data_IF_765963028153
#
_entry.id   IF_765963028153
#
_cell.length_a   1.000
_cell.length_b   1.000
_cell.length_c   1.000
_cell.angle_alpha   90.00
_cell.angle_beta   90.00
_cell.angle_gamma   90.00
#
_symmetry.space_group_name_H-M   'P 1'
#
loop_
_entity.id
_entity.type
_entity.pdbx_description
1 polymer ?
#
# COMPACT_ATOMS: atom_id res chain seq x y z
N UNK A 1 -12.95 -5.38 -10.86
CA UNK A 1 -12.70 -6.73 -10.86
C UNK A 1 -13.92 -7.47 -12.24
N UNK A 2 -13.15 -7.99 -13.31
CA UNK A 2 -13.90 -8.07 -14.46
C UNK A 2 -14.36 -9.75 -14.26
N UNK A 3 -13.38 -10.44 -13.76
CA UNK A 3 -13.82 -11.47 -13.52
C UNK A 3 -14.31 -12.06 -12.24
N UNK A 4 -14.89 -13.30 -12.58
CA UNK A 4 -15.40 -14.18 -11.43
C UNK A 4 -14.78 -14.83 -10.44
N UNK A 5 -14.89 -14.68 -9.02
CA UNK A 5 -13.69 -15.47 -8.70
C UNK A 5 -13.98 -17.13 -8.60
N UNK A 6 -13.11 -17.63 -8.23
CA UNK A 6 -13.05 -19.27 -8.69
C UNK A 6 -13.76 -19.80 -7.47
N UNK A 7 -14.28 -21.03 -8.54
CA UNK A 7 -15.44 -21.81 -8.08
C UNK A 7 -15.17 -22.46 -6.54
N UNK A 8 -14.23 -22.99 -6.55
CA UNK A 8 -13.48 -23.12 -4.82
C UNK A 8 -13.77 -22.05 -3.70
N UNK A 9 -13.64 -21.03 -4.28
CA UNK A 9 -13.55 -19.52 -2.99
C UNK A 9 -14.64 -19.16 -2.94
N UNK A 10 -15.90 -19.20 -4.05
CA UNK A 10 -17.32 -19.40 -3.76
C UNK A 10 -17.80 -20.40 -3.02
N UNK A 11 -17.21 -21.59 -2.94
CA UNK A 11 -17.95 -22.58 -2.10
C UNK A 11 -17.28 -22.41 -1.01
N UNK A 12 -16.14 -22.17 -0.45
CA UNK A 12 -15.58 -21.69 0.44
C UNK A 12 -16.72 -20.44 1.06
N UNK A 13 -16.72 -19.18 0.90
CA UNK A 13 -17.97 -18.39 1.20
C UNK A 13 -19.02 -19.17 1.75
N UNK A 14 -19.76 -20.10 0.52
CA UNK A 14 -21.23 -20.55 1.08
C UNK A 14 -21.12 -21.69 2.23
N UNK A 15 -19.99 -22.24 2.02
CA UNK A 15 -19.85 -23.10 3.71
C UNK A 15 -20.04 -22.15 5.33
N UNK A 16 -19.15 -21.11 4.70
CA UNK A 16 -18.63 -19.58 5.98
C UNK A 16 -20.10 -19.38 6.43
N UNK A 17 -20.26 -19.46 5.39
CA UNK A 17 -22.32 -18.64 5.94
C UNK A 17 -22.76 -19.48 6.49
N UNK A 18 -23.00 -20.93 6.93
CA UNK A 18 -23.72 -21.64 7.22
C UNK A 18 -23.30 -21.62 8.73
N UNK A 19 -22.58 -21.19 8.94
CA UNK A 19 -22.22 -20.82 10.55
C UNK A 19 -22.58 -19.95 10.88
N UNK A 20 -23.40 -20.34 12.18
CA UNK A 20 -24.03 -19.25 12.94
C UNK A 20 -23.13 -18.38 13.39
N UNK A 21 -22.03 -18.90 14.26
CA UNK A 21 -21.24 -18.25 14.27
C UNK A 21 -20.07 -16.77 13.70
N UNK A 22 -19.67 -17.09 12.59
CA UNK A 22 -19.78 -16.12 11.34
C UNK A 22 -20.78 -14.78 11.32
N UNK A 23 -21.15 -15.07 11.69
CA UNK A 23 -22.84 -13.81 12.11
C UNK A 23 -22.74 -12.90 12.68
N UNK A 24 -21.66 -13.02 14.14
CA UNK A 24 -21.70 -12.33 14.73
C UNK A 24 -20.80 -11.25 14.97
N UNK A 25 -21.35 -10.27 15.72
CA UNK A 25 -20.51 -8.50 15.37
C UNK A 25 -18.91 -9.28 15.61
N UNK A 26 -18.06 -8.37 14.71
CA UNK A 26 -16.47 -8.58 14.98
C UNK A 26 -15.95 -7.56 15.19
N UNK A 27 -15.15 -7.47 16.20
CA UNK A 27 -13.89 -6.51 16.43
C UNK A 27 -13.09 -6.13 16.25
N UNK A 28 -12.29 -7.66 15.56
CA UNK A 28 -11.45 -7.61 15.04
C UNK A 28 -11.07 -8.49 14.33
N UNK A 29 -9.94 -8.52 13.03
CA UNK A 29 -9.45 -9.88 12.21
C UNK A 29 -9.75 -10.90 12.81
N UNK A 30 -10.07 -12.23 12.53
CA UNK A 30 -9.88 -13.02 12.53
C UNK A 30 -8.41 -13.70 12.91
N UNK A 31 -7.72 -14.24 13.50
CA UNK A 31 -6.83 -14.67 13.90
C UNK A 31 -5.95 -15.81 13.21
N UNK A 32 -6.90 -16.77 12.69
CA UNK A 32 -6.83 -17.30 11.15
C UNK A 32 -6.40 -16.65 9.93
N UNK A 33 -7.32 -15.64 9.85
CA UNK A 33 -7.13 -14.86 8.75
C UNK A 33 -5.25 -14.39 8.55
N UNK A 34 -4.80 -13.73 9.99
CA UNK A 34 -4.20 -13.22 10.01
C UNK A 34 -2.82 -14.01 9.87
N UNK A 35 -2.75 -15.32 10.52
CA UNK A 35 -1.80 -16.34 10.60
C UNK A 35 -1.81 -16.75 8.83
N UNK A 36 -2.84 -17.25 8.30
CA UNK A 36 -3.00 -17.17 6.75
C UNK A 36 -2.27 -16.26 5.57
N UNK A 37 -2.15 -14.92 6.18
CA UNK A 37 -2.05 -14.09 5.47
C UNK A 37 -0.57 -14.17 5.56
N UNK A 38 0.21 -14.10 7.50
CA UNK A 38 1.56 -14.75 6.95
C UNK A 38 2.34 -15.63 6.24
N UNK A 39 1.46 -16.75 6.69
CA UNK A 39 2.02 -17.71 5.58
C UNK A 39 2.06 -17.55 4.08
N UNK A 40 1.11 -17.42 3.61
CA UNK A 40 0.77 -16.90 2.12
C UNK A 40 2.26 -16.20 1.70
N UNK A 41 2.57 -15.06 2.71
CA UNK A 41 3.77 -13.84 2.44
C UNK A 41 4.97 -14.70 2.54
N UNK A 42 5.29 -15.58 3.42
CA UNK A 42 6.62 -16.98 3.49
C UNK A 42 6.74 -17.32 2.19
N UNK A 43 5.72 -18.29 2.13
CA UNK A 43 5.46 -19.41 0.65
C UNK A 43 5.53 -18.57 -0.70
N UNK A 44 4.91 -17.36 -0.78
CA UNK A 44 4.45 -17.22 -1.78
C UNK A 44 5.70 -15.99 -2.29
N UNK A 45 6.57 -15.18 -1.14
CA UNK A 45 7.01 -14.02 -1.81
C UNK A 45 8.42 -14.44 -0.74
N UNK A 46 8.46 -15.64 -0.50
CA UNK A 46 9.95 -15.89 0.70
C UNK A 46 10.34 -14.88 1.81
N UNK A 47 8.86 -14.08 2.35
CA UNK A 47 9.52 -13.17 3.31
C UNK A 47 9.09 -13.88 5.04
N UNK A 48 10.64 -13.80 5.18
CA UNK A 48 10.25 -14.67 6.50
C UNK A 48 10.13 -13.70 8.00
N UNK A 49 9.75 -13.52 9.15
CA UNK A 49 9.11 -12.43 10.35
C UNK A 49 7.73 -11.79 10.24
N UNK A 50 7.21 -12.03 9.27
CA UNK A 50 5.86 -11.48 9.77
C UNK A 50 5.18 -12.17 10.61
N UNK A 51 4.79 -11.00 11.09
CA UNK A 51 3.93 -11.70 12.50
C UNK A 51 2.21 -11.14 12.24
N UNK A 52 1.29 -12.17 13.34
CA UNK A 52 0.08 -11.50 12.98
C UNK A 52 -0.36 -9.87 13.51
N UNK A 53 0.08 -9.51 14.33
CA UNK A 53 0.29 -8.25 14.92
C UNK A 53 0.67 -6.92 13.40
N UNK A 54 1.72 -7.79 12.68
CA UNK A 54 2.15 -6.80 11.84
C UNK A 54 1.14 -6.44 10.10
N UNK A 55 -0.46 -7.60 10.18
CA UNK A 55 -1.42 -7.77 9.38
C UNK A 55 -2.68 -7.23 9.93
N UNK A 56 -3.04 -6.15 9.39
CA UNK A 56 -4.49 -5.66 9.05
C UNK A 56 -5.41 -5.77 8.38
N UNK A 57 -6.74 -6.19 7.85
CA UNK A 57 -7.39 -6.05 7.42
C UNK A 57 -8.21 -4.97 6.88
N UNK A 58 -8.61 -4.81 5.39
CA UNK A 58 -9.62 -3.30 5.30
C UNK A 58 -10.62 -3.37 4.44
N UNK A 59 -11.71 -2.91 4.19
CA UNK A 59 -12.55 -3.12 3.14
C UNK A 59 -11.74 -2.45 1.98
N UNK A 60 -11.43 -3.55 1.42
CA UNK A 60 -10.54 -3.14 0.12
C UNK A 60 -9.08 -2.34 0.57
N UNK A 61 -8.26 -2.16 -0.11
CA UNK A 61 -6.94 -1.05 -0.13
C UNK A 61 -7.22 0.16 0.11
N UNK A 62 -8.15 0.48 -0.77
CA UNK A 62 -8.65 2.12 -0.86
C UNK A 62 -8.48 2.52 0.54
N UNK A 63 -9.68 1.61 1.38
CA UNK A 63 -9.79 2.07 2.78
C UNK A 63 -8.59 2.59 3.34
N UNK A 64 -7.54 1.13 3.52
CA UNK A 64 -6.67 1.61 3.99
C UNK A 64 -5.60 2.33 3.97
N UNK A 65 -5.51 2.57 2.59
CA UNK A 65 -4.65 4.07 1.80
C UNK A 65 -5.50 5.18 2.57
N UNK A 66 -7.05 5.42 1.87
CA UNK A 66 -7.58 6.71 2.60
C UNK A 66 -7.44 6.91 3.82
N UNK A 67 -7.03 6.10 4.81
CA UNK A 67 -6.56 6.86 6.08
C UNK A 67 -5.34 6.76 6.88
N UNK A 68 -4.84 6.73 6.15
CA UNK A 68 -3.07 6.55 6.16
C UNK A 68 -2.45 8.59 6.56
N UNK A 69 -3.77 9.12 5.94
CA UNK A 69 -3.23 10.53 6.55
C UNK A 69 -3.31 10.57 7.84
N UNK A 70 -4.91 10.28 7.91
CA UNK A 70 -5.14 10.40 9.54
C UNK A 70 -4.83 9.93 10.65
N UNK A 71 -3.64 8.82 10.31
CA UNK A 71 -3.27 7.58 11.26
C UNK A 71 -2.04 8.46 11.82
N UNK A 72 -1.15 8.79 10.26
CA UNK A 72 0.58 8.76 10.08
C UNK A 72 0.71 10.37 9.84
N UNK A 73 0.18 11.29 9.74
CA UNK A 73 0.39 12.85 9.31
C UNK A 73 -0.16 13.77 10.71
N UNK A 74 0.56 15.07 10.85
CA UNK A 74 0.01 16.29 11.38
C UNK A 74 -0.34 17.27 10.06
N UNK A 75 -1.02 17.87 10.62
CA UNK A 75 -0.94 19.31 9.29
C UNK A 75 -0.10 19.66 9.04
N UNK A 76 0.20 19.98 7.78
CA UNK A 76 0.74 20.41 7.25
C UNK A 76 2.56 19.12 6.97
N UNK A 77 2.41 18.66 7.33
CA UNK A 77 3.53 17.17 7.12
C UNK A 77 3.59 16.92 5.47
N UNK A 78 4.74 17.06 4.84
CA UNK A 78 4.69 16.54 3.27
C UNK A 78 4.83 14.94 2.87
N UNK A 79 4.20 14.80 2.01
CA UNK A 79 3.72 13.35 1.85
C UNK A 79 3.78 13.51 -0.16
N UNK A 80 5.33 12.55 -0.22
CA UNK A 80 5.72 12.05 -2.12
C UNK A 80 5.05 11.20 -2.23
N UNK A 81 3.88 11.46 -3.51
CA UNK A 81 3.25 11.04 -4.56
C UNK A 81 3.30 11.20 -5.57
N UNK A 82 3.33 9.86 -6.75
CA UNK A 82 3.64 9.81 -7.86
C UNK A 82 2.46 10.53 -8.71
N UNK A 83 3.04 11.25 -9.90
CA UNK A 83 1.85 11.70 -10.58
C UNK A 83 2.03 11.45 -12.44
N UNK A 84 0.97 10.47 -13.16
CA UNK A 84 -0.43 10.33 -12.08
C UNK A 84 -0.24 9.36 -11.13
N UNK A 85 -1.49 9.67 -10.12
CA UNK A 85 -1.63 8.78 -9.45
C UNK A 85 -2.92 8.18 -9.46
N UNK A 86 -3.19 6.52 -8.30
CA UNK A 86 -4.31 6.61 -8.36
C UNK A 86 -5.30 7.54 -7.00
N UNK A 87 -6.42 8.04 -7.15
CA UNK A 87 -7.00 9.54 -6.90
C UNK A 87 -7.25 9.36 -5.31
N UNK A 88 -7.13 8.33 -4.56
CA UNK A 88 -7.31 7.96 -2.91
C UNK A 88 -5.84 8.30 -2.28
N UNK A 89 -5.19 8.26 -3.06
CA UNK A 89 -3.38 9.02 -2.59
C UNK A 89 -3.58 9.95 -1.94
N UNK A 90 -3.72 10.95 -2.93
CA UNK A 90 -4.08 12.71 -2.71
C UNK A 90 -5.00 12.52 -1.60
N UNK A 91 -6.07 12.53 -2.21
CA UNK A 91 -7.40 12.61 -0.90
C UNK A 91 -7.27 11.88 0.49
N UNK A 92 -6.77 10.62 0.53
CA UNK A 92 -5.83 10.43 2.00
C UNK A 92 -5.07 11.20 2.76
N UNK A 93 -3.69 11.36 1.83
CA UNK A 93 -3.46 12.42 2.55
C UNK A 93 -3.76 13.41 2.98
N UNK A 94 -4.41 14.46 2.27
CA UNK A 94 -5.28 15.75 2.50
C UNK A 94 -6.64 15.66 3.48
N UNK A 95 -6.96 14.44 3.77
CA UNK A 95 -8.03 14.13 4.80
C UNK A 95 -6.60 14.22 5.78
N UNK A 96 -5.86 13.83 6.49
CA UNK A 96 -4.72 14.39 7.61
C UNK A 96 -4.12 15.31 7.34
N UNK A 97 -4.62 16.56 6.57
CA UNK A 97 -3.76 18.01 6.87
C UNK A 97 -2.43 17.77 5.85
N UNK A 98 -2.26 16.74 5.64
CA UNK A 98 -0.54 16.20 5.13
C UNK A 98 -0.92 17.18 3.58
N UNK A 99 0.74 17.95 3.10
CA UNK A 99 0.68 18.53 1.74
C UNK A 99 1.34 17.55 0.74
N UNK A 100 0.54 17.09 -0.31
CA UNK A 100 1.13 16.19 -1.30
C UNK A 100 2.51 17.27 -2.21
N UNK A 101 3.46 16.28 -2.07
CA UNK A 101 4.55 16.63 -3.65
C UNK A 101 4.32 15.52 -4.38
N UNK A 102 4.79 15.90 -5.80
CA UNK A 102 4.54 14.61 -6.58
C UNK A 102 5.93 14.37 -7.45
N UNK A 103 6.44 13.50 -7.26
CA UNK A 103 7.31 12.99 -8.38
C UNK A 103 6.65 12.82 -9.46
N UNK A 104 7.07 13.28 -10.54
CA UNK A 104 6.48 12.65 -12.21
C UNK A 104 7.04 11.09 -12.38
N UNK A 105 6.24 10.77 -12.80
CA UNK A 105 5.95 9.50 -13.94
C UNK A 105 5.86 9.83 -15.44
N UNK A 106 6.68 9.97 -16.16
CA UNK A 106 7.04 10.29 -17.58
C UNK A 106 7.49 9.16 -18.35
N UNK A 107 7.00 9.27 -20.00
CA UNK A 107 7.60 8.63 -20.56
C UNK A 107 8.98 8.42 -21.04
N UNK A 108 9.93 8.91 -20.87
CA UNK A 108 11.28 9.31 -20.51
C UNK A 108 11.80 8.70 -19.37
N UNK A 109 11.10 8.40 -18.41
CA UNK A 109 11.41 7.89 -17.18
C UNK A 109 10.64 6.09 -17.31
N UNK A 110 10.30 5.88 -18.51
CA UNK A 110 9.19 4.72 -18.48
C UNK A 110 8.23 4.64 -17.21
N UNK A 111 7.46 5.91 -17.14
CA UNK A 111 6.89 5.75 -15.98
C UNK A 111 6.98 5.18 -14.69
N UNK A 112 8.62 4.89 -14.11
CA UNK A 112 8.76 4.79 -13.29
C UNK A 112 9.61 5.71 -12.18
N UNK A 113 9.43 5.45 -10.98
CA UNK A 113 9.93 6.78 -9.48
C UNK A 113 11.05 6.89 -9.99
N UNK A 114 11.86 8.40 -10.24
CA UNK A 114 13.30 8.66 -9.73
C UNK A 114 12.95 9.67 -8.80
N UNK A 115 13.49 8.66 -7.68
CA UNK A 115 14.23 9.09 -6.31
C UNK A 115 15.33 10.14 -6.33
N UNK A 116 16.10 10.16 -7.45
CA UNK A 116 16.76 11.50 -7.48
C UNK A 116 17.08 12.56 -8.32
N UNK A 117 15.22 12.75 -8.51
CA UNK A 117 14.83 13.73 -9.29
C UNK A 117 14.12 14.53 -7.88
N UNK A 118 14.19 14.03 -6.97
CA UNK A 118 13.29 14.43 -5.91
C UNK A 118 14.24 15.49 -5.00
N UNK A 119 14.49 16.75 -4.58
CA UNK A 119 15.18 17.86 -3.90
C UNK A 119 15.37 17.40 -2.84
N UNK A 120 16.64 17.80 -1.86
CA UNK A 120 16.74 17.26 -0.90
C UNK A 120 16.32 17.97 0.37
N UNK A 121 15.94 18.75 0.08
CA UNK A 121 14.71 19.86 1.27
C UNK A 121 13.69 19.06 1.03
N UNK A 122 13.11 18.75 -0.09
CA UNK A 122 11.76 17.99 -0.11
C UNK A 122 11.95 16.59 0.63
N UNK A 123 12.83 15.91 0.24
CA UNK A 123 12.92 14.90 0.81
C UNK A 123 13.24 14.11 2.60
N UNK A 124 14.50 15.49 3.04
CA UNK A 124 14.21 16.08 4.38
C UNK A 124 12.83 16.29 5.23
N UNK A 125 11.95 16.93 4.68
CA UNK A 125 10.50 17.27 4.93
C UNK A 125 9.81 16.11 4.84
N UNK A 126 10.14 15.73 4.14
CA UNK A 126 8.93 14.32 3.96
C UNK A 126 8.06 13.07 4.59
N UNK A 127 7.65 12.92 4.99
CA UNK A 127 7.58 11.65 6.07
C UNK A 127 6.45 10.26 5.45
N UNK A 128 5.56 10.32 4.44
CA UNK A 128 5.59 9.56 3.58
C UNK A 128 5.96 9.81 1.81
N UNK A 129 6.29 8.28 1.98
CA UNK A 129 6.51 8.14 0.18
C UNK A 129 5.30 6.70 -0.56
N UNK A 130 4.35 7.16 -1.01
CA UNK A 130 3.64 6.25 -1.93
C UNK A 130 4.30 5.93 -2.83
N UNK A 131 4.02 4.78 -3.20
CA UNK A 131 4.69 3.59 -4.49
C UNK A 131 3.45 2.91 -4.86
N UNK A 132 3.13 3.02 -6.32
CA UNK A 132 2.53 2.05 -6.93
C UNK A 132 2.95 1.18 -8.20
N UNK A 133 3.14 -0.43 -7.37
CA UNK A 133 4.14 -1.06 -8.69
C UNK A 133 3.78 -2.25 -9.09
N UNK A 134 2.92 -3.15 -9.68
CA UNK A 134 2.35 -2.06 -10.59
C UNK A 134 1.75 -1.05 -10.91
N UNK A 135 2.23 0.36 -11.52
CA UNK A 135 1.85 1.67 -11.56
C UNK A 135 0.32 1.52 -11.96
N UNK A 136 -0.99 2.31 -11.01
CA UNK A 136 -1.89 2.47 -11.54
C UNK A 136 -2.09 3.89 -11.68
N UNK A 137 -2.64 4.91 -12.91
CA UNK A 137 -2.72 3.63 -14.33
C UNK A 137 -1.84 3.39 -15.06
N UNK A 138 -0.47 3.70 -15.18
CA UNK A 138 -0.22 4.04 -16.07
C UNK A 138 0.68 2.36 -16.44
N UNK A 139 0.78 1.45 -15.69
CA UNK A 139 0.93 -0.16 -15.98
C UNK A 139 2.08 -0.16 -15.93
N UNK A 140 3.56 0.60 -15.42
CA UNK A 140 4.91 0.11 -15.53
C UNK A 140 5.11 -0.23 -14.22
N UNK A 141 6.13 -1.89 -14.79
CA UNK A 141 6.72 -2.99 -13.67
C UNK A 141 7.63 -2.29 -13.17
N UNK A 142 8.44 -2.56 -11.61
CA UNK A 142 9.68 -1.99 -11.47
C UNK A 142 10.59 -3.50 -11.38
N UNK A 143 11.90 -3.19 -11.78
CA UNK A 143 12.52 -4.03 -11.22
C UNK A 143 13.46 -4.45 -9.96
N UNK A 144 14.02 -5.21 -9.04
CA UNK A 144 14.65 -5.46 -7.80
C UNK A 144 15.74 -4.47 -7.77
N UNK A 145 16.16 -3.63 -8.66
CA UNK A 145 17.30 -2.19 -8.58
C UNK A 145 16.32 -1.21 -8.26
N UNK A 146 15.50 -1.69 -8.56
CA UNK A 146 14.80 0.11 -8.20
C UNK A 146 13.89 0.13 -7.14
N UNK A 147 13.45 -0.74 -6.69
CA UNK A 147 13.21 -1.39 -5.28
C UNK A 147 13.88 -1.43 -4.06
N UNK A 148 15.71 -1.47 -4.59
CA UNK A 148 16.57 -1.08 -3.53
C UNK A 148 16.82 0.29 -3.53
N UNK A 149 16.63 1.29 -4.70
CA UNK A 149 16.69 2.56 -4.90
C UNK A 149 16.31 3.12 -4.02
N UNK A 150 14.48 2.79 -3.93
CA UNK A 150 13.76 3.66 -3.31
C UNK A 150 13.60 3.39 -1.62
N UNK A 151 14.28 2.29 -1.38
CA UNK A 151 14.23 1.86 0.20
C UNK A 151 15.14 2.48 0.34
N UNK A 152 16.47 2.40 -0.42
CA UNK A 152 17.44 3.31 0.08
C UNK A 152 17.51 4.87 0.27
N UNK A 153 16.62 5.43 -0.67
CA UNK A 153 16.10 6.54 -0.28
C UNK A 153 15.18 6.91 0.78
N UNK A 154 14.40 6.03 0.75
CA UNK A 154 13.14 6.33 2.02
C UNK A 154 14.32 6.20 3.47
N UNK A 155 15.27 5.18 3.65
CA UNK A 155 15.79 5.04 4.40
C UNK A 155 16.81 6.20 5.31
N UNK A 156 17.27 6.62 4.20
CA UNK A 156 18.32 7.83 4.04
C UNK A 156 17.70 9.20 4.66
N UNK A 157 16.31 9.30 4.12
CA UNK A 157 15.87 10.46 4.49
C UNK A 157 14.84 10.30 5.80
N UNK A 158 14.51 9.00 6.44
CA UNK A 158 13.87 8.69 7.46
C UNK A 158 12.51 8.60 7.21
N UNK A 159 11.81 8.56 5.90
CA UNK A 159 10.51 8.08 5.00
C UNK A 159 9.40 7.25 5.28
N UNK A 160 8.76 6.96 5.92
CA UNK A 160 7.74 5.95 5.29
C UNK A 160 7.44 5.59 4.11
N UNK A 161 7.88 4.27 3.34
CA UNK A 161 7.42 3.71 2.47
C UNK A 161 6.30 3.38 2.45
N UNK A 162 5.01 3.25 1.55
CA UNK A 162 4.28 2.84 1.38
C UNK A 162 4.04 2.19 0.20
N UNK A 163 3.78 0.94 -0.16
CA UNK A 163 3.75 0.33 -1.40
C UNK A 163 2.31 -0.41 -1.55
N UNK A 164 1.81 0.41 -2.43
CA UNK A 164 0.55 -0.13 -3.29
C UNK A 164 0.80 -1.51 -3.74
N UNK A 165 0.27 -2.39 -4.11
CA UNK A 165 0.29 -3.64 -4.75
C UNK A 165 -0.85 -4.41 -4.83
N UNK A 166 -1.67 -3.88 -6.01
CA UNK A 166 -2.66 -4.51 -6.62
C UNK A 166 -2.54 -5.62 -7.34
#
# INVERSE_FOLDING_TARGET
>A
PDFAPAPHIKQALLDAAQDDENWKYSLRDLPELLQTVCAYYKRRFNVDGTTPDQVMSFSGSQDGIGHLGLALCNDGDLVLLPDPCYPVFMTGCMLGGAKPWYYRLTKENHFLPDVTSIPEEVARAAKLMLVSLPANPVGSIATPELYAQIVDFCRKYDILLVHDNA
#
